data_IF_694368411319
#
_entry.id   IF_694368411319
#
_cell.length_a   1.000
_cell.length_b   1.000
_cell.length_c   1.000
_cell.angle_alpha   90.00
_cell.angle_beta   90.00
_cell.angle_gamma   90.00
#
_symmetry.space_group_name_H-M   'P 1'
#
loop_
_entity.id
_entity.type
_entity.pdbx_description
1 polymer ?
#
# COMPACT_ATOMS: atom_id res chain seq x y z
N UNK A 1 18.54 8.19 -7.16
CA UNK A 1 17.78 7.99 -7.84
C UNK A 1 17.27 9.73 -8.10
N UNK A 2 16.55 9.80 -9.53
CA UNK A 2 16.50 11.59 -9.60
C UNK A 2 15.24 11.95 -8.78
N UNK A 3 15.40 12.85 -7.99
CA UNK A 3 14.64 13.37 -7.23
C UNK A 3 13.28 13.50 -7.37
N UNK A 4 12.79 13.64 -8.63
CA UNK A 4 11.52 13.55 -9.00
C UNK A 4 11.02 12.08 -9.31
N UNK A 5 11.52 10.95 -9.14
CA UNK A 5 11.15 9.60 -8.83
C UNK A 5 10.79 9.32 -7.51
N UNK A 6 10.61 10.28 -6.43
CA UNK A 6 10.34 10.04 -5.25
C UNK A 6 9.73 11.58 -4.67
N UNK A 7 8.13 11.42 -4.03
CA UNK A 7 7.67 12.41 -3.78
C UNK A 7 6.86 11.82 -2.91
N UNK A 8 6.83 13.04 -1.82
CA UNK A 8 5.63 12.29 -0.16
C UNK A 8 4.82 13.31 -0.44
N UNK A 9 3.37 12.93 -0.08
CA UNK A 9 2.31 13.85 -0.66
C UNK A 9 1.63 13.76 0.65
N UNK A 10 2.23 14.57 2.01
CA UNK A 10 1.22 14.99 3.03
C UNK A 10 0.44 16.03 3.27
N UNK A 11 0.13 17.14 2.22
CA UNK A 11 -0.90 18.17 1.49
C UNK A 11 -1.74 18.11 0.53
N UNK A 12 -2.24 18.43 0.05
CA UNK A 12 -3.47 19.21 -0.99
C UNK A 12 -2.12 19.20 -2.17
N UNK A 13 -1.80 20.91 -1.66
CA UNK A 13 -0.51 21.34 -3.00
C UNK A 13 0.41 20.02 -2.86
N UNK A 14 0.85 19.53 -2.18
CA UNK A 14 2.13 18.30 -2.95
C UNK A 14 1.45 17.07 -4.05
N UNK A 15 0.28 16.88 -4.09
CA UNK A 15 -0.68 16.46 -5.23
C UNK A 15 -0.37 17.05 -6.80
N UNK A 16 -0.61 18.51 -6.29
CA UNK A 16 -0.95 19.06 -7.66
C UNK A 16 1.09 19.40 -8.12
N UNK A 17 1.96 19.35 -6.93
CA UNK A 17 3.43 19.06 -7.05
C UNK A 17 3.84 17.82 -7.92
N UNK A 18 3.34 16.92 -7.57
CA UNK A 18 3.72 15.41 -7.87
C UNK A 18 2.97 15.12 -8.86
N UNK A 19 1.67 15.50 -9.45
CA UNK A 19 1.24 15.11 -10.82
C UNK A 19 2.06 16.36 -12.17
N UNK A 20 2.83 17.83 -11.49
CA UNK A 20 3.21 18.24 -12.18
C UNK A 20 4.94 17.49 -12.64
N UNK A 21 5.31 17.10 -11.66
CA UNK A 21 6.49 16.28 -11.91
C UNK A 21 6.75 14.77 -12.49
N UNK A 22 5.02 14.15 -12.36
CA UNK A 22 4.90 13.02 -13.48
C UNK A 22 4.98 13.45 -14.77
N UNK A 23 4.10 14.82 -15.20
CA UNK A 23 3.85 14.91 -16.40
C UNK A 23 4.84 15.42 -17.22
N UNK A 24 5.71 16.12 -16.27
CA UNK A 24 6.78 16.84 -16.99
C UNK A 24 7.92 15.62 -17.17
N UNK A 25 8.15 14.54 -16.69
CA UNK A 25 9.16 13.89 -15.67
C UNK A 25 8.95 12.61 -16.84
N UNK A 26 8.00 11.46 -15.91
CA UNK A 26 7.45 10.32 -16.57
C UNK A 26 6.69 10.31 -17.47
N UNK A 27 5.29 10.95 -17.67
CA UNK A 27 4.63 10.40 -18.61
C UNK A 27 5.00 11.50 -20.47
N UNK A 28 5.60 12.17 -20.10
CA UNK A 28 6.18 12.66 -21.54
C UNK A 28 7.16 12.27 -22.07
N UNK A 29 7.87 11.24 -21.72
CA UNK A 29 9.07 9.85 -22.02
C UNK A 29 8.04 8.60 -22.18
N UNK A 30 7.41 8.72 -22.90
CA UNK A 30 7.10 6.82 -23.20
C UNK A 30 5.94 6.48 -21.93
N UNK A 31 4.78 6.45 -21.88
CA UNK A 31 4.23 5.67 -20.38
C UNK A 31 4.61 4.46 -20.49
N UNK A 32 5.20 4.43 -19.31
CA UNK A 32 5.86 2.83 -18.14
C UNK A 32 4.80 2.29 -18.03
N UNK A 33 5.19 1.18 -18.78
CA UNK A 33 3.93 0.03 -18.05
C UNK A 33 4.37 0.01 -16.73
N UNK A 34 3.45 -0.42 -15.64
CA UNK A 34 3.68 -0.66 -14.68
C UNK A 34 3.43 -1.61 -14.26
N UNK A 35 4.36 -2.76 -13.39
CA UNK A 35 4.49 -3.78 -13.07
C UNK A 35 3.94 -4.39 -11.97
N UNK A 36 4.30 -3.51 -10.73
CA UNK A 36 4.18 -4.20 -9.31
C UNK A 36 3.10 -3.04 -8.48
N UNK A 37 2.13 -3.28 -7.48
CA UNK A 37 1.90 -2.17 -6.83
C UNK A 37 2.07 -3.16 -5.70
N UNK A 38 2.63 -1.71 -4.43
CA UNK A 38 2.64 -2.32 -3.16
C UNK A 38 2.01 -1.19 -2.22
N UNK A 39 1.67 -1.38 -1.24
CA UNK A 39 0.50 -0.93 0.05
C UNK A 39 1.46 -1.40 1.45
N UNK A 40 1.32 -0.76 2.42
CA UNK A 40 1.20 -0.83 3.44
C UNK A 40 -0.12 -1.43 4.18
N UNK A 41 -0.50 -1.38 5.02
CA UNK A 41 -1.45 -2.10 6.21
C UNK A 41 -2.29 -0.38 6.74
N UNK A 42 -1.73 -0.50 7.17
CA UNK A 42 -2.31 0.74 8.43
C UNK A 42 -2.27 2.17 8.54
N UNK A 43 -2.85 2.91 7.84
CA UNK A 43 -3.51 4.02 7.43
C UNK A 43 -3.50 4.27 5.73
N UNK A 44 -3.82 2.82 5.69
CA UNK A 44 -4.03 2.87 3.81
C UNK A 44 -4.49 1.91 3.16
N UNK A 45 -5.04 0.29 3.77
CA UNK A 45 -5.44 -0.39 3.38
C UNK A 45 -6.85 -0.04 4.52
N UNK A 46 -6.42 0.91 5.84
CA UNK A 46 -7.31 1.05 6.90
C UNK A 46 -7.46 2.01 7.23
N UNK A 47 -8.51 2.61 7.95
CA UNK A 47 -8.71 4.17 8.12
C UNK A 47 -7.84 4.67 9.63
N UNK A 48 -6.72 3.77 9.95
CA UNK A 48 -5.79 3.83 11.01
C UNK A 48 -6.44 3.41 12.31
N UNK A 49 -7.39 2.91 12.11
CA UNK A 49 -8.35 2.59 13.48
C UNK A 49 -7.94 0.83 14.24
N UNK A 50 -7.68 1.32 15.39
CA UNK A 50 -7.88 -0.02 15.69
C UNK A 50 -8.64 -0.57 17.10
N UNK A 51 -9.06 -1.33 17.42
CA UNK A 51 -10.07 -2.29 18.03
C UNK A 51 -9.37 -3.16 18.88
N UNK A 52 -9.72 -2.55 19.97
CA UNK A 52 -9.22 -3.98 21.19
C UNK A 52 -10.34 -3.97 22.08
N UNK A 53 -10.16 -5.24 22.48
CA UNK A 53 -11.28 -5.99 23.34
C UNK A 53 -10.56 -5.63 25.50
N UNK A 54 -11.72 -5.47 25.93
CA UNK A 54 -11.45 -5.39 27.34
C UNK A 54 -10.65 -6.32 27.98
N UNK A 55 -10.57 -8.08 28.02
CA UNK A 55 -10.34 -8.73 28.10
C UNK A 55 -8.74 -9.07 27.47
N UNK A 56 -8.78 -8.19 26.62
CA UNK A 56 -7.57 -8.42 25.71
C UNK A 56 -7.53 -9.52 24.95
N UNK A 57 -6.29 -9.77 24.05
CA UNK A 57 -6.05 -11.21 23.00
C UNK A 57 -6.81 -10.74 21.86
N UNK A 58 -8.12 -10.02 21.96
CA UNK A 58 -8.65 -9.60 20.17
C UNK A 58 -8.19 -7.89 19.87
N UNK A 59 -7.51 -8.37 18.69
CA UNK A 59 -7.79 -7.04 18.00
C UNK A 59 -8.21 -7.06 16.49
N UNK A 60 -8.77 -6.37 16.25
CA UNK A 60 -9.62 -5.46 15.18
C UNK A 60 -9.08 -4.70 14.18
N UNK A 61 -9.10 -5.08 13.12
CA UNK A 61 -9.09 -3.59 11.35
C UNK A 61 -10.03 -3.70 11.24
N UNK A 62 -10.13 -2.50 10.56
CA UNK A 62 -11.64 -2.30 9.58
C UNK A 62 -10.78 -2.07 8.24
N UNK A 63 -11.37 -2.59 7.62
CA UNK A 63 -10.83 -2.92 5.80
C UNK A 63 -11.72 -2.31 4.97
N UNK A 64 -11.71 -1.76 3.79
CA UNK A 64 -12.73 -0.87 2.53
C UNK A 64 -12.71 -2.49 1.85
N UNK A 65 -14.16 -2.49 1.27
CA UNK A 65 -14.55 -3.71 0.92
C UNK A 65 -14.24 -3.09 -0.96
N UNK A 66 -14.00 -2.15 -1.30
CA UNK A 66 -13.82 -1.50 -2.75
C UNK A 66 -12.34 -1.51 -2.66
N UNK A 67 -11.28 -1.77 -2.44
CA UNK A 67 -9.95 -1.92 -2.66
C UNK A 67 -10.37 -3.54 -2.79
N UNK A 68 -10.85 -4.26 -2.57
CA UNK A 68 -10.96 -6.32 -3.23
C UNK A 68 -11.54 -5.54 -4.47
N UNK A 69 -12.17 -4.83 -4.87
CA UNK A 69 -12.03 -4.78 -6.83
C UNK A 69 -10.81 -3.93 -7.09
N UNK A 70 -10.24 -2.92 -6.48
CA UNK A 70 -8.77 -2.41 -7.28
C UNK A 70 -7.83 -3.68 -7.10
N UNK A 71 -7.38 -4.27 -5.99
CA UNK A 71 -6.60 -5.29 -6.30
C UNK A 71 -7.00 -6.37 -7.73
N UNK A 72 -8.66 -6.75 -7.58
CA UNK A 72 -8.89 -7.51 -8.97
C UNK A 72 -8.64 -6.45 -10.11
N UNK A 73 -8.53 -5.40 -10.81
CA UNK A 73 -8.19 -4.35 -11.61
C UNK A 73 -7.29 -4.50 -11.74
N UNK A 74 -5.93 -4.59 -10.81
CA UNK A 74 -4.82 -4.67 -11.16
C UNK A 74 -4.15 -5.86 -11.06
N UNK A 75 -4.92 -6.82 -10.62
CA UNK A 75 -4.73 -7.85 -11.31
C UNK A 75 -5.14 -8.73 -12.50
N UNK A 76 -6.16 -8.03 -12.83
CA UNK A 76 -6.34 -8.18 -14.45
C UNK A 76 -5.69 -7.69 -15.59
N UNK A 77 -4.78 -6.47 -15.29
CA UNK A 77 -4.48 -6.11 -15.97
C UNK A 77 -2.31 -6.50 -15.84
N UNK A 78 -2.51 -7.48 -15.21
CA UNK A 78 -0.81 -8.51 -14.64
C UNK A 78 -0.33 -7.49 -14.15
N UNK A 79 -0.96 -6.75 -13.19
CA UNK A 79 -0.14 -6.04 -12.20
C UNK A 79 0.41 -6.95 -10.94
N UNK A 80 1.55 -7.21 -10.84
CA UNK A 80 1.98 -7.79 -9.70
C UNK A 80 1.78 -7.26 -8.23
N UNK A 81 0.92 -7.74 -7.33
CA UNK A 81 0.45 -6.65 -5.68
C UNK A 81 1.11 -7.18 -4.66
N UNK A 82 1.12 -6.62 -3.58
CA UNK A 82 1.87 -6.73 -2.36
C UNK A 82 1.48 -6.16 -1.54
N UNK A 83 1.64 -6.55 0.05
CA UNK A 83 1.79 -5.78 1.66
C UNK A 83 3.06 -5.69 1.72
N UNK A 84 4.02 -4.88 2.40
CA UNK A 84 4.70 -4.42 2.66
C UNK A 84 4.50 -3.76 4.36
N UNK A 85 4.46 -4.09 5.37
CA UNK A 85 4.09 -3.57 6.87
C UNK A 85 5.17 -4.17 7.78
N UNK A 86 5.11 -3.04 8.50
CA UNK A 86 6.05 -3.18 10.43
C UNK A 86 4.64 -4.46 11.26
N UNK A 87 3.30 -4.55 11.12
CA UNK A 87 3.11 -5.09 11.67
C UNK A 87 3.18 -7.03 11.13
N UNK A 88 2.94 -7.81 12.30
CA UNK A 88 2.87 -9.22 12.08
C UNK A 88 1.81 -10.22 12.94
N UNK A 89 0.72 -9.68 11.91
CA UNK A 89 -0.51 -10.49 12.64
C UNK A 89 -1.66 -11.22 11.59
N UNK A 90 -2.20 -12.25 11.80
CA UNK A 90 -2.90 -13.22 11.23
C UNK A 90 -3.97 -12.28 10.51
N UNK A 91 -4.46 -11.17 11.22
CA UNK A 91 -5.43 -10.37 10.63
C UNK A 91 -4.74 -9.85 9.22
N UNK A 92 -3.63 -9.45 8.86
CA UNK A 92 -2.64 -8.58 7.62
C UNK A 92 -2.58 -10.06 7.21
N UNK A 93 -2.85 -11.47 6.95
CA UNK A 93 -2.26 -12.44 6.46
C UNK A 93 -3.85 -12.80 5.84
N UNK A 94 -4.65 -13.06 6.73
CA UNK A 94 -6.24 -13.13 5.69
C UNK A 94 -6.48 -12.34 5.13
N UNK A 95 -6.30 -10.86 5.60
CA UNK A 95 -6.54 -9.67 4.50
C UNK A 95 -5.49 -10.05 3.19
N UNK A 96 -4.42 -10.47 3.09
CA UNK A 96 -3.67 -10.63 1.64
C UNK A 96 -4.38 -11.87 1.29
N UNK A 97 -4.45 -12.86 1.74
CA UNK A 97 -5.10 -13.77 1.38
C UNK A 97 -6.31 -13.72 0.10
N UNK A 98 -7.00 -12.76 1.32
CA UNK A 98 -8.76 -12.31 0.68
C UNK A 98 -8.24 -11.50 -0.48
N UNK A 99 -7.38 -10.58 -0.83
CA UNK A 99 -6.85 -9.60 -1.82
C UNK A 99 -5.93 -10.69 -2.70
N UNK A 100 -5.83 -11.69 -2.49
CA UNK A 100 -5.20 -12.42 -3.43
C UNK A 100 -3.78 -11.89 -3.96
N UNK A 101 -2.89 -11.29 -3.24
CA UNK A 101 -1.74 -10.44 -3.01
C UNK A 101 -0.63 -11.06 -3.80
N UNK A 102 0.30 -10.98 -4.15
CA UNK A 102 0.90 -12.24 -4.95
C UNK A 102 2.48 -12.05 -3.93
N UNK A 103 2.83 -11.14 -3.08
CA UNK A 103 3.58 -10.64 -2.31
C UNK A 103 3.42 -10.26 -0.51
N UNK A 104 3.10 -10.92 0.26
CA UNK A 104 3.21 -10.62 1.98
C UNK A 104 4.67 -10.37 2.83
N UNK A 105 4.87 -9.35 2.55
CA UNK A 105 6.12 -9.03 3.94
C UNK A 105 5.17 -8.67 4.86
N UNK A 106 5.55 -8.90 6.45
CA UNK A 106 5.20 -8.56 7.53
C UNK A 106 6.39 -8.41 8.66
N UNK A 107 5.88 -7.88 9.42
CA UNK A 107 7.29 -7.24 10.32
C UNK A 107 8.66 -6.62 9.89
N UNK A 108 8.41 -5.88 8.90
CA UNK A 108 9.40 -4.55 8.07
C UNK A 108 9.60 -3.92 8.51
N UNK A 109 10.20 -2.94 8.90
CA UNK A 109 10.64 -1.21 9.66
C UNK A 109 11.69 -1.04 9.22
N UNK A 110 11.30 0.30 8.92
CA UNK A 110 12.95 1.13 8.69
C UNK A 110 14.51 1.17 9.61
N UNK A 111 15.17 -0.44 9.20
CA UNK A 111 16.25 0.02 10.13
C UNK A 111 16.39 -0.60 11.93
N UNK A 112 16.74 -1.77 11.72
CA UNK A 112 17.49 -2.41 12.61
C UNK A 112 17.33 -3.69 13.31
N UNK A 113 18.64 -4.39 12.88
CA UNK A 113 18.96 -5.75 13.33
C UNK A 113 17.97 -7.14 13.23
N UNK A 114 18.65 -8.55 12.89
CA UNK A 114 19.54 -8.86 12.86
C UNK A 114 20.54 -9.29 11.84
#
# INVERSE_FOLDING_TARGET
>A
MPEYTMIEIDELDDWVYAEYLMKKHVLSHNKKEIKLFLTDVDGVLTDAGMYYSENGGDELKKFNTHDGKGFELLRNENIKTGIITSENTKIVERRANKLKVDYLFQGKEHGGGN
#
